data_IF_581455222204
#
_entry.id   IF_581455222204
#
_cell.length_a   1.000
_cell.length_b   1.000
_cell.length_c   1.000
_cell.angle_alpha   90.00
_cell.angle_beta   90.00
_cell.angle_gamma   90.00
#
_symmetry.space_group_name_H-M   'P 1'
#
loop_
_entity.id
_entity.type
_entity.pdbx_description
1 polymer ?
#
# COMPACT_ATOMS: atom_id res chain seq x y z
N UNK A 1 -2.09 8.94 15.72
CA UNK A 1 -0.09 8.44 16.36
C UNK A 1 1.10 8.36 15.54
N UNK A 2 0.46 8.00 14.45
CA UNK A 2 1.29 8.53 12.93
C UNK A 2 2.12 9.74 13.24
N UNK A 3 1.27 10.85 12.72
CA UNK A 3 1.04 12.20 12.78
C UNK A 3 2.07 11.96 14.11
N UNK A 4 2.10 11.96 15.53
CA UNK A 4 2.94 12.62 16.55
C UNK A 4 4.28 12.28 16.45
N UNK A 5 4.61 10.63 15.67
CA UNK A 5 5.80 9.81 15.47
C UNK A 5 6.35 11.32 14.22
N UNK A 6 5.91 11.64 13.32
CA UNK A 6 6.09 12.57 12.07
C UNK A 6 6.71 13.72 12.81
N UNK A 7 5.94 14.55 13.96
CA UNK A 7 6.25 15.62 14.34
C UNK A 7 7.66 15.34 15.24
N UNK A 8 8.03 14.28 16.25
CA UNK A 8 8.84 13.75 16.65
C UNK A 8 10.36 14.07 15.74
N UNK A 9 9.52 12.73 14.80
CA UNK A 9 11.02 12.57 13.94
C UNK A 9 11.24 14.14 13.19
N UNK A 10 10.35 15.17 12.84
CA UNK A 10 10.83 16.46 12.38
C UNK A 10 11.75 17.20 12.98
N UNK A 11 11.77 16.96 14.22
CA UNK A 11 12.30 17.67 15.52
C UNK A 11 13.85 16.78 15.54
N UNK A 12 13.64 15.68 15.61
CA UNK A 12 15.46 15.32 15.39
C UNK A 12 16.27 15.66 13.87
N UNK A 13 15.19 15.49 12.69
CA UNK A 13 15.87 15.98 11.69
C UNK A 13 16.32 17.68 11.48
N UNK A 14 15.65 18.61 12.70
CA UNK A 14 16.00 19.86 12.61
C UNK A 14 17.31 20.33 13.78
N UNK A 15 17.15 19.03 14.79
CA UNK A 15 17.84 19.01 15.47
C UNK A 15 19.67 18.59 14.84
N UNK A 16 19.79 17.86 14.10
CA UNK A 16 21.07 16.85 14.06
C UNK A 16 21.85 17.43 13.47
N UNK A 17 23.28 17.16 14.11
CA UNK A 17 24.39 18.13 13.68
C UNK A 17 25.17 17.45 12.40
N UNK A 18 25.10 16.59 12.12
CA UNK A 18 25.66 15.94 10.88
C UNK A 18 25.29 15.85 9.41
N UNK A 19 24.09 16.90 9.55
CA UNK A 19 23.49 17.01 8.03
C UNK A 19 23.46 17.94 8.23
N UNK A 20 24.29 18.84 6.43
CA UNK A 20 24.26 20.35 6.53
C UNK A 20 22.64 20.49 6.12
N UNK A 21 22.42 21.77 5.76
CA UNK A 21 21.38 22.51 5.46
C UNK A 21 20.66 22.43 4.33
N UNK A 22 21.10 21.95 2.92
CA UNK A 22 20.48 21.61 2.18
C UNK A 22 19.74 20.25 2.33
N UNK A 23 20.46 19.34 3.05
CA UNK A 23 20.32 17.69 2.81
C UNK A 23 18.86 17.61 3.71
N UNK A 24 18.69 18.69 5.22
CA UNK A 24 18.45 18.80 6.07
C UNK A 24 16.71 19.29 5.53
N UNK A 25 16.78 20.16 4.25
CA UNK A 25 15.50 20.60 3.80
C UNK A 25 14.76 19.61 3.10
N UNK A 26 15.89 18.62 2.43
CA UNK A 26 15.19 18.00 1.72
C UNK A 26 14.44 16.55 2.48
N UNK A 27 15.16 16.28 3.09
CA UNK A 27 14.60 15.44 4.75
C UNK A 27 13.20 15.60 4.78
N UNK A 28 13.23 17.28 5.50
CA UNK A 28 11.73 17.42 6.03
C UNK A 28 10.83 17.59 5.21
N UNK A 29 11.27 18.19 3.08
CA UNK A 29 10.86 18.34 2.59
C UNK A 29 9.86 16.55 2.06
N UNK A 30 10.42 16.04 2.25
CA UNK A 30 9.86 13.94 2.34
C UNK A 30 9.11 13.82 3.05
N UNK A 31 9.72 14.16 4.65
CA UNK A 31 8.97 13.61 5.64
C UNK A 31 7.69 14.68 5.33
N UNK A 32 7.28 15.67 4.90
CA UNK A 32 6.16 16.42 4.94
C UNK A 32 5.53 15.47 4.21
N UNK A 33 5.67 15.66 2.89
CA UNK A 33 5.23 14.72 1.72
C UNK A 33 4.53 13.17 1.78
N UNK A 34 5.23 12.68 3.33
CA UNK A 34 4.72 11.51 3.59
C UNK A 34 3.07 11.09 3.95
N UNK A 35 2.74 9.93 3.40
CA UNK A 35 1.66 9.68 3.69
C UNK A 35 1.20 8.33 3.96
N UNK A 36 0.18 8.12 4.68
CA UNK A 36 -0.39 6.94 5.45
C UNK A 36 -1.36 6.55 4.39
N UNK A 37 -1.26 5.24 4.09
CA UNK A 37 -2.02 4.07 3.16
C UNK A 37 -2.92 3.29 4.38
N UNK A 38 -3.92 3.13 4.55
CA UNK A 38 -4.84 1.98 5.50
C UNK A 38 -5.08 0.78 4.31
N UNK A 39 -4.65 0.22 4.46
CA UNK A 39 -4.62 -1.13 3.37
C UNK A 39 -6.61 -1.35 3.19
N UNK A 40 -7.27 -1.35 4.74
CA UNK A 40 -8.61 -1.03 4.26
C UNK A 40 -9.53 0.07 4.25
N UNK A 41 -9.79 0.30 2.83
CA UNK A 41 -10.45 1.63 2.45
C UNK A 41 -11.45 1.86 3.63
N UNK A 42 -11.57 3.15 3.82
CA UNK A 42 -12.59 3.67 4.70
C UNK A 42 -14.21 3.11 4.39
N UNK A 43 -14.19 2.92 3.25
CA UNK A 43 -15.37 3.15 2.80
C UNK A 43 -16.09 1.68 2.65
N UNK A 44 -15.10 0.70 2.84
CA UNK A 44 -15.21 -0.56 2.60
C UNK A 44 -14.77 -1.15 1.62
N UNK A 45 -15.02 -2.06 0.92
CA UNK A 45 -15.07 -2.78 -0.44
C UNK A 45 -16.71 -2.92 -1.13
N UNK A 46 -16.85 -2.09 -2.32
CA UNK A 46 -18.07 -1.65 -2.52
C UNK A 46 -18.20 -3.18 -3.53
N UNK A 47 -19.26 -3.46 -3.71
CA UNK A 47 -19.82 -4.84 -3.96
C UNK A 47 -19.94 -4.94 -5.50
N UNK A 48 -20.45 -3.86 -6.35
CA UNK A 48 -20.40 -4.05 -7.47
C UNK A 48 -18.41 -3.52 -7.93
N UNK A 49 -18.00 -3.25 -7.57
CA UNK A 49 -16.61 -3.04 -7.58
C UNK A 49 -15.50 -4.09 -7.80
N UNK A 50 -16.13 -4.92 -6.55
CA UNK A 50 -15.93 -6.41 -6.63
C UNK A 50 -16.17 -7.12 -7.29
N UNK A 51 -17.39 -7.34 -7.50
CA UNK A 51 -17.77 -8.46 -8.75
C UNK A 51 -17.45 -7.91 -9.95
N UNK A 52 -16.87 -6.89 -10.56
CA UNK A 52 -16.19 -6.36 -11.99
C UNK A 52 -14.83 -7.07 -11.61
N UNK A 53 -14.09 -6.64 -10.66
CA UNK A 53 -12.65 -7.02 -10.44
C UNK A 53 -12.67 -8.30 -10.78
N UNK A 54 -13.86 -9.49 -10.04
CA UNK A 54 -13.76 -11.15 -10.27
C UNK A 54 -14.10 -11.58 -10.81
N UNK A 55 -15.08 -10.76 -11.84
CA UNK A 55 -16.04 -11.30 -13.04
C UNK A 55 -15.24 -12.56 -14.21
N UNK A 56 -13.99 -12.72 -14.20
CA UNK A 56 -13.30 -13.27 -15.41
C UNK A 56 -12.40 -14.63 -14.36
N UNK A 57 -12.66 -14.37 -12.80
CA UNK A 57 -12.28 -15.84 -11.66
C UNK A 57 -12.58 -16.64 -11.96
N UNK A 58 -13.24 -17.10 -12.96
CA UNK A 58 -14.28 -18.40 -12.87
C UNK A 58 -13.44 -19.97 -12.58
N UNK A 59 -14.03 -20.22 -11.38
CA UNK A 59 -13.85 -21.21 -10.04
C UNK A 59 -14.74 -22.44 -10.48
N UNK A 60 -14.12 -23.55 -10.26
CA UNK A 60 -14.82 -24.87 -9.99
C UNK A 60 -14.28 -25.49 -8.31
N UNK A 61 -15.74 -25.87 -7.70
CA UNK A 61 -14.92 -26.93 -6.65
C UNK A 61 -14.33 -28.54 -6.80
N UNK A 62 -14.48 -28.84 -7.93
CA UNK A 62 -13.84 -30.12 -8.16
C UNK A 62 -12.54 -30.12 -8.59
N UNK A 63 -11.77 -28.72 -9.51
CA UNK A 63 -10.55 -28.99 -9.75
C UNK A 63 -9.67 -27.72 -9.57
N UNK A 64 -8.91 -28.00 -8.32
CA UNK A 64 -7.85 -26.80 -7.81
C UNK A 64 -7.24 -26.71 -8.99
N UNK A 65 -6.59 -28.02 -9.38
CA UNK A 65 -5.48 -27.21 -10.66
C UNK A 65 -5.86 -26.25 -11.89
N UNK A 66 -7.03 -26.53 -12.25
CA UNK A 66 -7.93 -25.87 -13.40
C UNK A 66 -8.32 -24.28 -12.83
N UNK A 67 -8.43 -24.02 -11.12
CA UNK A 67 -8.60 -22.86 -10.43
C UNK A 67 -6.70 -21.85 -10.11
N UNK A 68 -6.42 -22.49 -10.30
CA UNK A 68 -5.28 -22.11 -10.13
C UNK A 68 -3.96 -21.51 -11.52
N UNK A 69 -4.28 -22.28 -12.17
CA UNK A 69 -4.17 -21.67 -14.05
C UNK A 69 -5.04 -20.33 -13.60
N UNK A 70 -6.53 -20.47 -13.51
CA UNK A 70 -7.16 -19.04 -14.10
C UNK A 70 -6.72 -18.10 -13.36
N UNK A 71 -6.13 -18.46 -11.72
CA UNK A 71 -5.96 -17.08 -11.26
C UNK A 71 -4.09 -16.62 -11.79
N UNK A 72 -3.57 -17.86 -12.28
CA UNK A 72 -2.09 -16.93 -12.77
C UNK A 72 -2.46 -16.68 -13.85
N UNK A 73 -3.37 -16.86 -15.05
CA UNK A 73 -3.65 -16.53 -16.04
C UNK A 73 -3.95 -14.77 -15.54
N UNK A 74 -5.29 -14.19 -14.87
CA UNK A 74 -5.73 -13.13 -14.51
C UNK A 74 -4.34 -12.40 -13.75
N UNK A 75 -3.91 -13.07 -13.26
CA UNK A 75 -3.03 -12.19 -12.47
C UNK A 75 -1.94 -11.53 -13.52
N UNK A 76 -1.39 -12.25 -14.27
CA UNK A 76 -0.70 -11.85 -15.56
C UNK A 76 -1.14 -10.96 -16.17
N UNK A 77 -2.42 -11.06 -16.63
CA UNK A 77 -3.25 -10.20 -17.47
C UNK A 77 -3.29 -8.93 -16.87
N UNK A 78 -3.64 -9.23 -15.50
CA UNK A 78 -4.08 -7.84 -14.90
C UNK A 78 -2.39 -6.81 -14.88
N UNK A 79 -1.05 -7.72 -14.67
CA UNK A 79 -0.11 -7.28 -14.02
C UNK A 79 0.30 -6.35 -15.60
N UNK A 80 0.25 -6.83 -16.80
CA UNK A 80 0.14 -6.43 -17.99
C UNK A 80 -0.25 -5.57 -18.70
N UNK A 81 -1.45 -5.48 -18.73
CA UNK A 81 -2.39 -4.71 -18.54
C UNK A 81 -2.02 -2.75 -18.22
N UNK A 82 -1.43 -2.85 -16.80
CA UNK A 82 -0.51 -1.74 -16.13
C UNK A 82 0.28 -1.42 -17.08
N UNK A 83 1.46 -2.23 -17.75
CA UNK A 83 2.67 -1.70 -18.26
C UNK A 83 2.41 -0.24 -18.78
N UNK A 84 1.61 0.21 -19.04
CA UNK A 84 1.41 1.50 -20.20
C UNK A 84 0.84 2.63 -19.14
N UNK A 85 0.07 2.29 -18.17
CA UNK A 85 -0.52 2.82 -17.28
C UNK A 85 -0.05 4.04 -16.14
N UNK A 86 -0.56 5.22 -15.60
CA UNK A 86 0.49 5.51 -14.92
C UNK A 86 -0.05 4.72 -13.53
N UNK A 87 0.90 4.52 -12.49
CA UNK A 87 0.97 4.16 -11.21
C UNK A 87 0.15 4.76 -10.63
N UNK A 88 -0.92 4.14 -10.19
CA UNK A 88 -2.10 4.69 -9.12
C UNK A 88 -1.43 4.87 -7.66
N UNK A 89 -1.75 6.06 -6.50
CA UNK A 89 -1.09 6.03 -5.28
C UNK A 89 -1.86 5.40 -4.60
N UNK A 90 -2.99 5.03 -4.91
CA UNK A 90 -3.89 4.34 -4.04
C UNK A 90 -4.04 3.06 -3.73
N UNK A 91 -3.58 2.45 -4.85
CA UNK A 91 -3.31 0.78 -5.18
C UNK A 91 -2.92 0.29 -3.77
N UNK A 92 -3.68 -0.04 -2.61
CA UNK A 92 -3.98 -1.10 -1.89
C UNK A 92 -2.90 -2.21 -2.02
N UNK A 93 -1.76 -2.25 -2.28
CA UNK A 93 -0.83 -3.43 -2.64
C UNK A 93 -0.57 -4.26 -1.60
N UNK A 94 -1.35 -4.92 -0.89
CA UNK A 94 -1.43 -5.39 0.05
C UNK A 94 -2.45 -6.11 0.78
N UNK A 95 -2.40 -7.65 1.15
CA UNK A 95 -3.39 -7.84 2.10
C UNK A 95 -3.97 -7.76 3.27
N UNK A 96 -4.86 -7.37 3.59
CA UNK A 96 -5.39 -6.52 4.57
C UNK A 96 -5.24 -7.72 5.96
N UNK A 97 -4.97 -9.40 5.92
CA UNK A 97 -5.17 -10.08 6.61
C UNK A 97 -3.99 -10.18 6.82
N UNK A 98 -2.37 -9.27 6.23
CA UNK A 98 -1.15 -9.75 6.94
C UNK A 98 -1.27 -8.89 8.02
N UNK A 99 -0.84 -9.22 9.22
CA UNK A 99 0.11 -8.71 10.50
C UNK A 99 0.94 -8.03 10.32
N UNK A 100 1.42 -6.99 9.38
CA UNK A 100 2.60 -6.73 9.48
C UNK A 100 2.46 -4.39 8.81
N UNK A 101 3.64 -4.09 9.16
CA UNK A 101 3.73 -2.79 8.86
C UNK A 101 4.90 -2.20 7.41
N UNK A 102 4.89 -2.15 6.75
CA UNK A 102 5.94 -1.80 5.36
C UNK A 102 5.80 0.10 4.93
N UNK A 103 7.14 0.26 4.97
CA UNK A 103 7.18 1.59 3.98
C UNK A 103 7.45 1.30 2.73
N UNK A 104 6.80 2.43 1.67
CA UNK A 104 6.84 2.01 0.17
C UNK A 104 7.33 3.24 -0.25
N UNK A 105 8.97 3.03 -0.42
CA UNK A 105 9.66 4.09 -0.92
C UNK A 105 9.59 4.80 -2.27
N UNK A 106 8.71 4.48 -3.05
CA UNK A 106 8.64 4.48 -4.32
C UNK A 106 7.18 5.62 -4.29
N UNK A 107 6.11 5.30 -3.34
CA UNK A 107 5.21 6.39 -3.58
C UNK A 107 5.09 7.32 -2.08
N UNK A 108 6.46 7.00 -0.83
CA UNK A 108 6.95 7.75 0.37
C UNK A 108 5.60 7.42 1.44
N UNK A 109 4.87 6.29 1.19
CA UNK A 109 3.49 5.64 1.74
C UNK A 109 4.30 4.98 3.12
N UNK A 110 3.83 4.94 4.11
CA UNK A 110 3.55 4.34 5.43
C UNK A 110 2.40 2.80 5.28
N UNK A 111 2.43 1.87 4.99
CA UNK A 111 1.28 1.03 5.04
C UNK A 111 1.01 0.37 6.20
N UNK A 112 -0.14 0.70 6.76
CA UNK A 112 -0.26 -0.01 8.06
C UNK A 112 -1.74 -0.83 7.73
N UNK A 113 -1.26 -2.41 7.76
CA UNK A 113 -2.08 -3.86 7.87
C UNK A 113 -3.34 -4.03 8.79
N UNK A 114 -4.61 -3.82 8.36
CA UNK A 114 -6.05 -3.73 9.33
C UNK A 114 -5.87 -4.57 10.35
N UNK A 115 -4.94 -5.77 10.60
CA UNK A 115 -4.82 -6.80 11.79
C UNK A 115 -3.81 -5.93 12.77
N UNK A 116 -3.04 -5.42 12.05
CA UNK A 116 -2.07 -4.62 13.67
C UNK A 116 -2.44 -3.64 14.32
N UNK A 117 -3.55 -3.26 13.55
CA UNK A 117 -4.11 -1.66 14.46
C UNK A 117 -5.11 -2.35 15.90
N UNK A 118 -5.43 -3.76 16.10
CA UNK A 118 -6.16 -4.33 16.66
C UNK A 118 -5.77 -4.68 18.10
N UNK A 119 -4.14 -4.66 18.22
CA UNK A 119 -3.35 -5.17 19.08
C UNK A 119 -2.85 -3.92 19.33
N UNK A 120 -2.74 -2.82 19.29
CA UNK A 120 -1.80 -1.42 19.74
C UNK A 120 -2.82 -0.68 20.44
#
# INVERSE_FOLDING_TARGET
MVDKIKVSLEDVLKNTAWMENTTRQAALEKLKAMSLLNTLPEQGYDDESMEDEFKDMIMSTKNYYKNKKTIDREELKSNLEKLRQPTERSDSAGDTSVMNAKYYKDRNQIGTFYVILYFC
#
